data_IF_276468188718
#
_entry.id   IF_276468188718
#
_cell.length_a   1.000
_cell.length_b   1.000
_cell.length_c   1.000
_cell.angle_alpha   90.00
_cell.angle_beta   90.00
_cell.angle_gamma   90.00
#
_symmetry.space_group_name_H-M   'P 1'
#
loop_
_entity.id
_entity.type
_entity.pdbx_description
1 polymer ?
#
# COMPACT_ATOMS: atom_id res chain seq x y z
N UNK A 1 47.92 -16.72 -40.46
CA UNK A 1 46.63 -17.91 -41.12
C UNK A 1 46.11 -18.88 -39.72
N UNK A 2 45.45 -18.42 -39.01
CA UNK A 2 43.76 -19.14 -39.44
C UNK A 2 43.61 -20.74 -39.15
N UNK A 3 43.00 -20.22 -38.10
CA UNK A 3 42.25 -22.05 -37.63
C UNK A 3 42.46 -22.31 -36.00
N UNK A 4 41.56 -22.09 -35.24
CA UNK A 4 40.31 -22.37 -35.08
C UNK A 4 39.94 -24.12 -35.39
N UNK A 5 39.95 -24.42 -34.32
CA UNK A 5 38.77 -26.05 -33.77
C UNK A 5 39.42 -26.74 -32.50
N UNK A 6 38.95 -26.22 -31.46
CA UNK A 6 38.60 -26.56 -30.08
C UNK A 6 37.12 -27.30 -30.22
N UNK A 7 37.18 -28.30 -31.16
CA UNK A 7 35.54 -28.90 -31.24
C UNK A 7 35.48 -30.18 -30.34
N UNK A 8 35.22 -29.82 -28.97
CA UNK A 8 35.11 -30.82 -28.02
C UNK A 8 34.60 -30.60 -26.82
N UNK A 9 33.21 -29.43 -27.12
CA UNK A 9 32.48 -28.99 -26.01
C UNK A 9 31.26 -29.70 -25.73
N UNK A 10 31.64 -30.78 -25.13
CA UNK A 10 30.21 -31.34 -24.29
C UNK A 10 29.27 -31.59 -24.74
N UNK A 11 29.16 -32.66 -25.25
CA UNK A 11 27.42 -33.61 -26.03
C UNK A 11 28.14 -34.50 -24.97
N UNK A 12 26.88 -35.05 -24.39
CA UNK A 12 25.98 -36.62 -23.92
C UNK A 12 26.27 -36.60 -22.21
N UNK A 13 24.69 -36.51 -22.13
CA UNK A 13 24.17 -37.54 -20.52
C UNK A 13 23.83 -37.08 -19.44
N UNK A 14 23.58 -35.67 -19.20
CA UNK A 14 23.18 -35.75 -17.48
C UNK A 14 21.49 -36.66 -18.01
N UNK A 15 21.62 -37.80 -16.99
CA UNK A 15 20.72 -38.70 -17.23
C UNK A 15 19.08 -37.98 -16.43
N UNK A 16 18.14 -37.78 -17.37
CA UNK A 16 16.19 -38.07 -16.87
C UNK A 16 16.32 -38.31 -15.57
N UNK A 17 16.48 -37.77 -14.23
CA UNK A 17 15.82 -37.91 -12.95
C UNK A 17 14.68 -37.60 -12.84
N UNK A 18 13.83 -38.45 -13.15
CA UNK A 18 12.08 -38.02 -12.59
C UNK A 18 12.07 -37.57 -11.16
N UNK A 19 12.25 -35.81 -11.03
CA UNK A 19 11.88 -36.07 -9.50
C UNK A 19 10.24 -35.79 -9.70
N UNK A 20 9.40 -36.68 -8.42
CA UNK A 20 8.29 -36.75 -8.59
C UNK A 20 7.79 -35.25 -8.17
N UNK A 21 6.49 -35.28 -8.86
CA UNK A 21 5.90 -34.19 -8.40
C UNK A 21 5.45 -33.70 -7.17
N UNK A 22 5.48 -33.20 -6.34
CA UNK A 22 5.78 -32.55 -5.12
C UNK A 22 4.14 -31.66 -4.64
N UNK A 23 2.79 -32.32 -4.79
CA UNK A 23 1.64 -31.95 -4.40
C UNK A 23 1.96 -31.38 -3.13
N UNK A 24 1.60 -30.06 -2.67
CA UNK A 24 1.22 -29.28 -1.37
C UNK A 24 0.12 -29.74 -1.14
N UNK A 25 0.49 -30.77 -0.28
CA UNK A 25 -0.52 -31.24 0.28
C UNK A 25 -0.61 -30.14 2.10
N UNK A 26 -1.14 -29.15 2.36
CA UNK A 26 -1.18 -28.71 3.27
C UNK A 26 -2.60 -29.03 4.13
N UNK A 27 -2.18 -30.48 4.70
CA UNK A 27 -3.25 -30.40 6.05
C UNK A 27 -3.07 -30.98 6.98
N UNK A 28 -2.56 -30.07 7.84
CA UNK A 28 -2.52 -30.30 9.62
C UNK A 28 -1.49 -28.80 10.04
N UNK A 29 -2.78 -28.03 10.79
CA UNK A 29 -3.06 -28.42 12.17
C UNK A 29 -2.79 -28.11 13.36
N UNK A 30 -3.02 -26.98 14.10
CA UNK A 30 -3.14 -27.27 15.14
C UNK A 30 -1.95 -26.04 15.90
N UNK A 31 -2.29 -24.61 16.46
CA UNK A 31 -1.59 -23.76 17.45
C UNK A 31 -2.08 -23.09 17.90
N UNK A 32 -2.44 -23.19 19.49
CA UNK A 32 -3.63 -22.48 20.07
C UNK A 32 -3.28 -21.21 20.20
N UNK A 33 -4.58 -19.95 19.91
CA UNK A 33 -4.35 -18.50 20.06
C UNK A 33 -5.48 -17.94 20.11
N UNK A 34 -6.61 -17.87 21.07
CA UNK A 34 -7.71 -17.12 20.79
C UNK A 34 -7.47 -15.65 21.31
N UNK A 35 -6.76 -15.67 20.00
CA UNK A 35 -6.71 -13.93 19.69
C UNK A 35 -7.71 -13.59 18.23
N UNK A 36 -8.43 -12.49 18.15
CA UNK A 36 -8.78 -11.94 16.63
C UNK A 36 -7.72 -11.95 15.87
N UNK A 37 -7.47 -13.23 14.96
CA UNK A 37 -6.87 -13.15 14.19
C UNK A 37 -7.22 -12.35 12.94
N UNK A 38 -6.65 -11.36 12.15
CA UNK A 38 -7.70 -10.74 11.36
C UNK A 38 -7.41 -11.19 10.37
N UNK A 39 -9.10 -11.37 10.26
CA UNK A 39 -9.54 -11.99 8.93
C UNK A 39 -8.95 -11.09 7.75
N UNK A 40 -7.75 -11.80 6.91
CA UNK A 40 -7.58 -10.87 5.88
C UNK A 40 -8.06 -10.29 4.94
N UNK A 41 -8.34 -9.05 5.40
CA UNK A 41 -9.50 -8.34 4.42
C UNK A 41 -8.49 -8.12 3.63
N UNK A 42 -9.40 -8.86 2.18
CA UNK A 42 -8.57 -8.55 0.81
C UNK A 42 -8.55 -7.21 1.27
N UNK A 43 -7.33 -6.61 0.69
CA UNK A 43 -7.46 -4.64 0.90
C UNK A 43 -7.78 -4.35 -0.25
N UNK A 44 -8.73 -3.08 -0.36
CA UNK A 44 -9.35 -2.49 -1.35
C UNK A 44 -8.41 -1.95 -1.95
N UNK A 45 -7.75 -0.88 -1.35
CA UNK A 45 -7.08 0.45 -1.56
C UNK A 45 -6.11 0.08 -0.53
N UNK A 46 -4.34 0.27 -1.52
CA UNK A 46 -3.45 0.81 -1.12
C UNK A 46 -3.03 2.00 -0.81
N UNK A 47 -2.50 2.36 -0.32
CA UNK A 47 -2.28 4.07 0.04
C UNK A 47 -0.38 4.04 0.25
N UNK A 48 -0.07 4.98 0.12
CA UNK A 48 1.39 5.86 0.35
C UNK A 48 1.79 6.33 1.08
N UNK A 49 2.74 6.02 2.42
CA UNK A 49 3.28 7.41 2.85
C UNK A 49 4.05 8.36 1.78
N UNK A 50 4.89 9.27 2.51
CA UNK A 50 5.74 9.80 1.90
C UNK A 50 6.87 9.34 1.67
N UNK A 51 7.28 8.31 2.56
CA UNK A 51 8.21 7.45 2.10
C UNK A 51 8.50 6.36 0.89
N UNK A 52 7.05 6.18 0.63
CA UNK A 52 6.96 5.51 -0.35
C UNK A 52 6.60 3.98 0.14
N UNK A 53 6.43 3.71 1.23
CA UNK A 53 5.90 2.30 2.07
C UNK A 53 4.31 2.43 1.52
N UNK A 54 4.14 1.12 1.11
CA UNK A 54 2.35 0.92 1.30
C UNK A 54 1.98 0.23 2.28
N UNK A 55 0.32 0.93 2.51
CA UNK A 55 -0.60 0.18 3.21
C UNK A 55 -1.36 0.23 3.08
N UNK A 56 -2.62 -0.47 3.45
CA UNK A 56 -3.87 -1.19 3.52
C UNK A 56 -4.67 -0.01 4.34
N UNK A 57 -5.16 1.20 3.37
CA UNK A 57 -6.13 1.81 4.13
C UNK A 57 -7.53 1.72 3.66
N UNK A 58 -8.06 0.81 3.08
CA UNK A 58 -9.36 0.75 2.91
C UNK A 58 -9.31 -1.19 2.66
N UNK A 59 -9.94 -1.70 3.79
CA UNK A 59 -11.01 -3.33 3.31
C UNK A 59 -11.40 -3.29 2.67
N UNK A 60 -11.37 -4.63 1.96
CA UNK A 60 -12.91 -4.79 1.23
C UNK A 60 -14.22 -5.10 1.82
N UNK A 61 -14.37 -5.01 3.26
CA UNK A 61 -15.65 -5.18 3.98
C UNK A 61 -16.01 -3.62 3.84
N UNK A 62 -15.61 -2.60 3.80
CA UNK A 62 -15.65 -1.32 4.17
C UNK A 62 -16.90 -0.77 3.11
N UNK A 63 -17.46 -0.32 3.11
CA UNK A 63 -18.62 0.42 2.00
C UNK A 63 -18.01 0.90 0.63
N UNK A 64 -17.94 0.35 -0.45
CA UNK A 64 -17.35 0.97 -1.35
C UNK A 64 -18.28 3.05 -1.86
N UNK A 65 -17.61 3.63 -2.11
CA UNK A 65 -17.71 5.00 -2.07
C UNK A 65 -17.17 5.68 -3.86
N UNK A 66 -17.37 6.69 -3.99
CA UNK A 66 -17.13 7.09 -5.36
C UNK A 66 -15.15 7.25 -4.96
N UNK A 67 -14.74 7.21 -6.21
CA UNK A 67 -13.07 7.92 -5.85
C UNK A 67 -12.87 8.68 -7.08
N UNK A 68 -11.67 9.24 -6.47
CA UNK A 68 -11.19 10.26 -7.55
C UNK A 68 -10.49 11.48 -6.74
N UNK A 69 -9.87 12.46 -7.43
CA UNK A 69 -9.03 13.15 -7.47
C UNK A 69 -10.19 14.91 -6.87
N UNK A 70 -9.71 15.76 -5.60
CA UNK A 70 -9.99 17.03 -5.67
C UNK A 70 -9.11 18.11 -6.12
N UNK A 71 -9.74 19.07 -6.71
CA UNK A 71 -8.69 20.61 -6.74
C UNK A 71 -7.89 20.57 -5.72
N UNK A 72 -6.85 21.46 -5.59
CA UNK A 72 -5.66 21.83 -4.56
C UNK A 72 -4.96 20.58 -4.14
N UNK A 73 -3.87 21.05 -3.20
CA UNK A 73 -3.14 19.77 -2.77
C UNK A 73 -2.82 19.29 -1.21
N UNK A 74 -2.63 18.36 -0.89
CA UNK A 74 -2.24 18.25 0.30
C UNK A 74 -0.82 19.21 1.46
N UNK A 75 -1.58 20.11 2.56
CA UNK A 75 -0.86 20.33 2.74
C UNK A 75 0.83 19.68 3.54
N UNK A 76 1.87 20.26 3.59
CA UNK A 76 2.68 19.07 4.02
C UNK A 76 3.09 18.46 4.95
N UNK A 77 3.29 17.37 5.24
CA UNK A 77 3.64 16.55 6.34
C UNK A 77 4.07 17.04 7.51
N UNK A 78 3.19 17.56 8.75
CA UNK A 78 3.81 18.31 9.36
C UNK A 78 5.37 17.26 10.14
N UNK A 79 6.29 17.94 10.87
CA UNK A 79 7.13 17.22 11.47
C UNK A 79 7.03 16.94 12.89
N UNK A 80 6.19 17.51 13.14
CA UNK A 80 5.82 17.68 14.75
C UNK A 80 4.10 17.28 15.08
N UNK A 81 3.73 16.57 15.95
CA UNK A 81 2.25 16.22 16.50
C UNK A 81 2.02 17.40 17.20
N UNK A 82 0.95 18.51 16.89
CA UNK A 82 0.40 18.97 17.89
C UNK A 82 -0.30 18.49 19.16
N UNK A 83 -0.42 19.30 20.29
CA UNK A 83 -1.48 18.75 21.31
C UNK A 83 -2.70 18.05 20.86
N UNK A 84 -2.87 16.74 21.24
CA UNK A 84 -4.27 16.70 21.01
C UNK A 84 -5.19 17.19 21.89
N UNK A 85 -6.16 18.30 20.70
CA UNK A 85 -7.42 18.68 21.18
C UNK A 85 -8.68 17.77 21.06
N UNK A 86 -9.10 17.42 22.00
CA UNK A 86 -10.47 16.06 22.17
C UNK A 86 -11.22 16.92 21.66
N UNK A 87 -11.34 17.30 20.12
CA UNK A 87 -12.80 17.14 19.69
C UNK A 87 -13.43 15.89 18.41
N UNK A 88 -13.15 14.86 18.76
CA UNK A 88 -12.99 13.53 17.86
C UNK A 88 -11.69 13.06 16.95
N UNK A 89 -11.34 12.07 16.83
CA UNK A 89 -10.57 11.42 15.66
C UNK A 89 -10.54 12.14 14.60
N UNK A 90 -9.68 12.46 13.44
CA UNK A 90 -9.85 12.75 12.27
C UNK A 90 -10.54 11.35 11.57
N UNK A 91 -11.61 12.21 10.39
CA UNK A 91 -11.80 10.55 9.59
C UNK A 91 -10.68 10.63 8.54
N UNK A 92 -10.16 8.96 8.55
CA UNK A 92 -9.71 8.31 7.70
C UNK A 92 -9.84 8.15 5.93
N UNK A 93 -9.09 7.92 5.56
CA UNK A 93 -9.70 7.82 4.25
C UNK A 93 -8.79 6.91 3.10
N UNK A 94 -9.49 6.32 2.36
CA UNK A 94 -8.52 6.44 0.69
C UNK A 94 -7.84 7.17 -0.12
N UNK A 95 -9.14 7.67 -0.60
CA UNK A 95 -9.34 8.79 -1.31
C UNK A 95 -9.75 9.99 -1.36
N UNK A 96 -9.76 11.03 -2.13
CA UNK A 96 -10.44 12.45 -1.73
C UNK A 96 -11.60 12.25 -1.56
N UNK A 97 -12.95 11.53 -2.66
CA UNK A 97 -14.00 11.45 -2.44
C UNK A 97 -14.39 10.88 -0.96
N UNK A 98 -13.38 10.17 -0.55
CA UNK A 98 -13.94 9.25 0.92
C UNK A 98 -13.92 10.84 1.96
N UNK A 99 -13.38 11.99 1.50
CA UNK A 99 -13.75 13.24 2.20
C UNK A 99 -14.98 14.05 2.37
N UNK A 100 -15.56 14.79 2.50
CA UNK A 100 -16.44 16.16 2.38
C UNK A 100 -16.04 16.83 2.16
N UNK A 101 -17.07 17.52 1.09
CA UNK A 101 -16.58 18.80 1.02
C UNK A 101 -15.68 18.83 -0.13
N UNK A 102 -14.34 20.15 0.29
CA UNK A 102 -12.96 20.08 -0.10
C UNK A 102 -12.24 19.91 0.21
N UNK A 103 -12.50 18.99 1.16
CA UNK A 103 -11.46 17.86 1.81
C UNK A 103 -10.59 16.91 1.05
N UNK A 104 -9.28 16.74 1.15
CA UNK A 104 -8.42 15.98 0.26
C UNK A 104 -8.14 14.70 1.52
N UNK A 105 -7.80 13.76 0.95
CA UNK A 105 -7.24 12.19 1.34
C UNK A 105 -5.64 12.43 2.10
N UNK A 106 -5.16 12.72 3.12
CA UNK A 106 -4.05 13.58 3.08
C UNK A 106 -2.93 12.61 4.52
N UNK A 107 -1.82 12.36 3.54
CA UNK A 107 -1.40 11.22 5.31
C UNK A 107 -0.99 12.39 6.46
N UNK A 108 -0.80 11.86 7.25
CA UNK A 108 -0.89 12.16 8.71
C UNK A 108 0.37 11.06 9.53
N UNK A 109 1.54 11.81 9.45
CA UNK A 109 2.75 11.24 10.45
C UNK A 109 2.23 11.18 11.72
N UNK A 110 1.70 11.72 12.34
CA UNK A 110 1.32 11.50 13.58
C UNK A 110 0.21 10.40 13.72
N UNK A 111 -0.57 10.31 13.01
CA UNK A 111 -1.69 8.79 13.02
C UNK A 111 -1.00 7.92 12.25
N UNK A 112 0.37 8.08 11.44
CA UNK A 112 0.66 7.16 10.64
C UNK A 112 -0.40 6.17 9.25
N UNK A 113 -1.30 7.64 9.07
CA UNK A 113 -2.72 7.06 8.20
C UNK A 113 -2.84 8.41 7.62
N UNK A 114 -3.60 7.84 6.07
CA UNK A 114 -4.63 9.06 5.45
C UNK A 114 -5.14 9.41 6.41
N UNK A 115 -5.62 10.64 6.59
CA UNK A 115 -6.83 11.37 6.94
C UNK A 115 -7.04 12.63 6.08
N UNK A 116 -8.40 13.19 6.44
CA UNK A 116 -9.25 14.16 5.98
C UNK A 116 -8.66 15.42 6.41
N UNK A 117 -7.77 16.43 4.87
CA UNK A 117 -7.42 17.59 5.35
C UNK A 117 -7.94 18.64 4.64
N UNK A 118 -7.92 19.75 4.81
CA UNK A 118 -8.19 20.88 4.40
C UNK A 118 -7.37 21.35 2.91
N UNK A 119 -7.41 21.19 1.87
CA UNK A 119 -6.54 21.49 0.87
C UNK A 119 -5.66 22.79 0.95
N UNK A 120 -4.34 23.56 0.63
CA UNK A 120 -3.97 24.52 0.01
C UNK A 120 -4.15 24.43 -1.37
N UNK A 121 -5.07 25.75 -1.57
CA UNK A 121 -4.45 26.05 -3.44
C UNK A 121 -3.21 26.56 -3.28
N UNK A 122 -2.89 26.33 -4.63
CA UNK A 122 -1.93 26.60 -5.37
C UNK A 122 -1.97 28.02 -6.27
N UNK A 123 -3.29 28.64 -6.16
CA UNK A 123 -3.67 29.82 -6.97
C UNK A 123 -3.96 30.73 -5.75
N UNK A 124 -3.26 31.58 -5.32
CA UNK A 124 -2.79 32.50 -5.84
C UNK A 124 -1.26 33.22 -5.75
N UNK A 125 -0.28 33.77 -6.68
CA UNK A 125 0.40 34.69 -6.29
C UNK A 125 -0.82 35.76 -6.12
N UNK A 126 -0.54 36.64 -5.18
CA UNK A 126 -1.28 37.42 -5.02
C UNK A 126 -0.71 38.95 -5.63
N UNK A 127 -0.95 38.88 -6.69
CA UNK A 127 -1.27 40.54 -7.16
C UNK A 127 -2.15 40.84 -6.70
N UNK A 128 -1.56 42.08 -6.21
CA UNK A 128 -1.81 43.28 -5.68
C UNK A 128 -2.32 44.50 -6.75
#
# INVERSE_FOLDING_TARGET
MKGLSVFLMICSMALASVVLAATPNRNNGFGGGLGPRPTQATCRYWCRTPEGQAYCCEGSQEPAGPVGVKPGVCPPVRPTCPPVRSFGPPKTCSNDYSCGGINKCCYDRCLEEHVCKAPIDYETPIDY
#
